data_IF_091984899123
#
_entry.id   IF_091984899123
#
_cell.length_a   1.000
_cell.length_b   1.000
_cell.length_c   1.000
_cell.angle_alpha   90.00
_cell.angle_beta   90.00
_cell.angle_gamma   90.00
#
_symmetry.space_group_name_H-M   'P 1'
#
loop_
_entity.id
_entity.type
_entity.pdbx_description
1 polymer ?
#
# COMPACT_ATOMS: atom_id res chain seq x y z
N UNK A 1 5.62 26.17 5.09
CA UNK A 1 6.35 24.89 5.24
C UNK A 1 5.12 23.62 5.18
N UNK A 2 5.99 22.87 4.31
CA UNK A 2 4.85 21.84 3.78
C UNK A 2 4.83 20.69 4.57
N UNK A 3 4.38 19.65 4.66
CA UNK A 3 4.04 18.30 5.33
C UNK A 3 3.72 17.33 4.43
N UNK A 4 4.13 15.92 4.50
CA UNK A 4 4.17 15.34 3.63
C UNK A 4 2.42 14.70 4.51
N UNK A 5 1.81 13.95 3.06
CA UNK A 5 0.95 13.66 2.98
C UNK A 5 1.00 12.13 3.43
N UNK A 6 1.92 11.18 2.44
CA UNK A 6 2.32 10.18 2.34
C UNK A 6 4.57 10.19 1.72
N UNK A 7 4.62 9.02 1.93
CA UNK A 7 6.18 9.16 1.86
C UNK A 7 6.35 7.53 1.53
N UNK A 8 6.91 7.52 0.77
CA UNK A 8 7.73 6.06 -0.03
C UNK A 8 8.81 5.84 -0.84
N UNK A 9 9.11 5.05 -1.62
CA UNK A 9 10.12 4.75 -2.34
C UNK A 9 9.56 4.54 -3.87
N UNK A 10 10.27 5.49 -4.60
CA UNK A 10 9.95 5.15 -6.60
C UNK A 10 10.91 4.75 -7.08
N UNK A 11 10.91 3.54 -7.88
CA UNK A 11 11.96 3.28 -8.70
C UNK A 11 12.52 3.80 -10.25
N UNK A 12 13.71 4.29 -10.55
CA UNK A 12 13.46 4.88 -11.58
C UNK A 12 14.72 3.98 -12.40
N UNK A 13 14.72 2.86 -13.44
CA UNK A 13 15.56 2.50 -13.78
C UNK A 13 16.52 1.33 -13.32
N UNK A 14 16.25 0.51 -12.23
CA UNK A 14 17.13 0.39 -10.88
C UNK A 14 17.37 0.61 -10.00
N UNK A 15 16.97 2.25 -9.62
CA UNK A 15 17.52 2.92 -8.67
C UNK A 15 16.31 3.53 -7.86
N UNK A 16 16.52 3.63 -6.86
CA UNK A 16 15.87 3.70 -5.92
C UNK A 16 15.55 5.12 -5.33
N UNK A 17 14.86 6.17 -5.49
CA UNK A 17 14.76 7.55 -4.92
C UNK A 17 13.50 7.30 -3.91
N UNK A 18 13.74 7.93 -2.32
CA UNK A 18 12.93 8.70 -1.49
C UNK A 18 11.62 9.60 -2.20
N UNK A 19 10.26 9.65 -2.12
CA UNK A 19 9.52 10.61 -3.01
C UNK A 19 8.66 10.87 -1.57
N UNK A 20 7.76 11.76 -1.84
CA UNK A 20 6.39 12.36 -1.16
C UNK A 20 5.84 12.98 -1.98
N UNK A 21 4.85 12.74 -1.29
CA UNK A 21 2.78 13.73 -1.71
C UNK A 21 2.87 14.54 -0.84
N UNK A 22 2.94 15.94 -1.01
CA UNK A 22 2.89 16.95 -0.10
C UNK A 22 1.18 18.00 -0.30
N UNK A 23 0.82 18.26 0.50
CA UNK A 23 -0.20 19.12 0.55
C UNK A 23 0.41 20.72 0.63
N UNK A 24 0.26 21.41 -0.95
CA UNK A 24 0.55 22.66 -1.63
C UNK A 24 -0.77 23.60 -1.41
N UNK A 25 -1.43 24.21 -0.62
CA UNK A 25 -2.25 24.84 -0.67
C UNK A 25 -3.61 24.24 -0.93
N UNK A 26 -3.98 22.77 -0.71
CA UNK A 26 -5.14 22.01 -1.55
C UNK A 26 -4.80 21.43 -2.53
N UNK A 27 -3.61 21.34 -3.57
CA UNK A 27 -3.09 20.38 -4.20
C UNK A 27 -1.65 19.57 -3.96
N UNK A 28 -2.20 18.40 -4.15
CA UNK A 28 -1.10 17.26 -4.66
C UNK A 28 0.38 17.34 -5.28
N UNK A 29 1.29 17.56 -4.66
CA UNK A 29 2.45 18.09 -5.23
C UNK A 29 3.21 16.45 -4.81
N UNK A 30 3.80 15.93 -6.17
CA UNK A 30 4.85 15.16 -6.10
C UNK A 30 6.21 14.89 -5.79
N UNK A 31 7.21 15.14 -4.79
CA UNK A 31 8.16 15.22 -5.20
C UNK A 31 8.89 14.00 -4.66
N UNK A 32 10.57 14.43 -5.47
CA UNK A 32 11.53 13.06 -5.11
C UNK A 32 12.35 14.03 -4.10
N UNK A 33 13.20 13.41 -3.28
CA UNK A 33 13.99 14.29 -2.63
C UNK A 33 15.28 14.71 -3.40
N UNK A 34 15.82 15.89 -3.16
CA UNK A 34 17.02 16.28 -3.86
C UNK A 34 17.86 15.63 -3.52
N UNK A 35 18.22 15.15 -2.24
CA UNK A 35 19.41 14.45 -1.81
C UNK A 35 19.86 13.13 -1.90
N UNK A 36 18.67 12.54 -2.01
CA UNK A 36 18.88 10.99 -3.09
C UNK A 36 18.98 11.38 -4.33
N UNK A 37 18.59 12.53 -5.42
CA UNK A 37 19.26 12.72 -6.53
C UNK A 37 20.24 13.31 -6.97
N UNK A 38 21.00 13.40 -5.70
CA UNK A 38 22.57 13.71 -5.94
C UNK A 38 23.23 12.21 -5.38
N UNK A 39 22.46 11.26 -4.46
CA UNK A 39 23.49 10.50 -4.20
C UNK A 39 23.24 9.51 -5.13
N UNK A 40 22.01 9.12 -6.17
CA UNK A 40 21.75 8.17 -7.35
C UNK A 40 22.98 8.60 -8.75
N UNK A 41 23.25 9.58 -8.63
CA UNK A 41 23.65 10.51 -10.16
C UNK A 41 25.04 10.32 -9.47
N UNK A 42 25.64 10.12 -8.47
CA UNK A 42 26.84 10.23 -8.66
C UNK A 42 27.51 11.56 -7.96
N UNK A 43 26.65 12.70 -7.53
CA UNK A 43 26.85 14.37 -7.63
C UNK A 43 27.64 14.16 -5.64
N UNK A 44 28.51 14.35 -5.84
CA UNK A 44 29.30 14.71 -4.39
C UNK A 44 28.56 16.28 -3.83
N UNK A 45 28.95 16.30 -2.49
CA UNK A 45 28.91 18.08 -2.09
C UNK A 45 30.34 18.21 -1.94
N UNK A 46 30.74 19.39 -2.27
CA UNK A 46 32.04 19.79 -2.26
C UNK A 46 32.15 21.66 -1.88
N UNK A 47 33.20 21.53 -1.43
CA UNK A 47 33.19 23.49 -0.66
C UNK A 47 33.22 24.15 -2.12
N UNK A 48 33.57 23.71 -2.71
CA UNK A 48 33.83 24.44 -4.53
C UNK A 48 31.95 24.78 -5.00
N UNK A 49 31.12 23.97 -4.81
CA UNK A 49 29.79 23.74 -5.29
C UNK A 49 29.18 24.74 -4.09
N UNK A 50 29.44 24.35 -2.90
CA UNK A 50 28.81 25.18 -1.55
C UNK A 50 28.79 27.09 -2.10
N UNK A 51 30.30 27.23 -2.48
CA UNK A 51 30.75 28.65 -2.78
C UNK A 51 30.46 29.47 -3.65
N UNK A 52 29.66 28.02 -4.71
CA UNK A 52 29.30 28.76 -6.04
C UNK A 52 27.29 28.53 -6.02
N UNK A 53 26.85 27.83 -5.23
CA UNK A 53 25.71 28.27 -4.73
C UNK A 53 25.44 29.79 -3.72
N UNK A 54 26.35 30.15 -3.73
CA UNK A 54 26.32 31.75 -2.86
C UNK A 54 26.73 32.83 -3.75
N UNK A 55 26.78 32.07 -4.86
CA UNK A 55 27.47 33.21 -5.84
C UNK A 55 26.38 34.45 -6.95
N UNK A 56 24.82 33.77 -6.49
CA UNK A 56 23.61 33.86 -7.31
C UNK A 56 22.31 34.57 -6.22
N UNK A 57 22.65 35.81 -5.96
CA UNK A 57 21.71 36.49 -5.05
C UNK A 57 20.25 35.79 -5.45
N UNK A 58 19.81 35.89 -6.46
CA UNK A 58 18.44 35.76 -6.64
C UNK A 58 17.89 34.84 -7.88
N UNK A 59 18.82 33.44 -7.58
CA UNK A 59 18.33 32.04 -7.97
C UNK A 59 19.35 31.00 -6.88
N UNK A 60 18.28 30.22 -6.36
CA UNK A 60 18.19 29.28 -5.48
C UNK A 60 19.17 28.06 -6.15
N UNK A 61 20.16 27.89 -6.88
CA UNK A 61 20.31 26.71 -7.85
C UNK A 61 20.88 25.84 -6.65
N UNK A 62 20.64 24.41 -6.77
CA UNK A 62 20.82 23.17 -6.02
C UNK A 62 22.34 22.45 -6.25
N UNK A 63 23.09 22.58 -5.45
CA UNK A 63 23.98 21.76 -5.58
C UNK A 63 24.49 21.11 -7.42
N UNK A 64 23.33 20.09 -7.29
CA UNK A 64 23.15 19.07 -8.42
C UNK A 64 23.41 19.72 -9.51
N UNK A 65 23.11 21.35 -9.90
CA UNK A 65 23.18 22.22 -11.10
C UNK A 65 24.35 23.50 -10.70
N UNK A 66 24.82 23.43 -9.85
CA UNK A 66 25.46 24.41 -9.26
C UNK A 66 27.22 24.84 -10.27
N UNK A 67 27.20 23.70 -11.17
CA UNK A 67 28.51 24.08 -12.13
C UNK A 67 28.17 25.18 -13.41
N UNK A 68 29.17 25.95 -13.49
CA UNK A 68 29.30 27.10 -14.40
C UNK A 68 28.75 26.54 -15.86
N UNK A 69 29.47 25.57 -16.24
CA UNK A 69 28.99 25.30 -17.15
C UNK A 69 27.78 25.12 -17.90
N UNK A 70 26.82 24.58 -16.89
CA UNK A 70 25.49 23.98 -16.83
C UNK A 70 24.53 25.77 -16.94
N UNK A 71 24.83 27.02 -16.41
CA UNK A 71 24.22 28.10 -16.47
C UNK A 71 23.03 28.34 -17.50
N UNK A 72 23.87 28.10 -19.00
CA UNK A 72 23.67 28.27 -20.25
C UNK A 72 22.03 27.91 -20.79
N UNK A 73 22.49 26.47 -20.03
CA UNK A 73 21.32 25.32 -20.02
C UNK A 73 20.33 25.53 -19.14
N UNK A 74 20.43 26.17 -17.84
CA UNK A 74 19.26 26.32 -16.94
C UNK A 74 18.43 27.75 -17.68
N UNK A 75 19.28 28.57 -17.50
CA UNK A 75 18.90 30.36 -17.89
C UNK A 75 18.15 30.12 -19.24
N UNK A 76 18.84 29.25 -20.09
CA UNK A 76 17.42 28.77 -21.53
C UNK A 76 15.88 28.43 -21.01
N UNK A 77 15.91 27.51 -19.84
CA UNK A 77 14.47 27.42 -19.41
C UNK A 77 13.65 27.64 -18.20
N UNK A 78 13.21 29.01 -18.39
CA UNK A 78 12.31 30.05 -18.13
C UNK A 78 11.69 29.08 -16.81
N UNK A 79 10.55 28.00 -16.92
CA UNK A 79 10.21 27.23 -15.75
C UNK A 79 10.89 26.39 -14.67
N UNK A 80 11.95 25.83 -15.46
CA UNK A 80 12.94 25.54 -14.30
C UNK A 80 13.35 26.41 -13.90
N UNK A 81 13.88 27.88 -14.14
CA UNK A 81 14.01 29.05 -13.33
C UNK A 81 13.17 29.64 -12.26
N UNK A 82 11.82 29.34 -12.47
CA UNK A 82 10.90 30.05 -11.90
C UNK A 82 10.83 28.98 -10.42
N UNK A 83 11.27 27.60 -11.04
CA UNK A 83 10.95 26.37 -10.10
C UNK A 83 12.28 26.88 -8.88
N UNK A 84 13.45 27.37 -9.35
CA UNK A 84 14.31 27.28 -8.51
C UNK A 84 14.21 28.43 -7.38
N UNK A 85 13.87 29.14 -8.18
CA UNK A 85 13.51 30.73 -7.20
C UNK A 85 12.52 30.24 -6.09
N UNK A 86 11.70 29.34 -6.16
CA UNK A 86 10.61 28.74 -5.16
C UNK A 86 10.63 27.13 -4.80
N UNK A 87 12.17 26.71 -4.53
CA UNK A 87 12.27 25.64 -3.81
C UNK A 87 11.06 24.89 -3.30
N UNK A 88 10.96 23.99 -2.90
CA UNK A 88 9.51 22.96 -1.96
C UNK A 88 10.41 22.38 -1.03
N UNK A 89 10.18 23.21 0.15
CA UNK A 89 10.43 22.35 1.42
C UNK A 89 9.50 21.83 2.35
N UNK A 90 9.39 20.10 2.85
CA UNK A 90 8.73 20.06 3.53
C UNK A 90 9.67 19.44 4.52
N UNK A 91 8.55 18.89 5.80
CA UNK A 91 9.15 18.01 6.96
C UNK A 91 8.45 16.28 6.49
N UNK A 92 9.61 15.45 6.64
CA UNK A 92 9.64 14.76 6.63
C UNK A 92 8.96 13.99 7.93
N UNK A 93 7.89 12.74 7.52
CA UNK A 93 7.76 11.79 8.88
C UNK A 93 8.37 11.82 10.16
N UNK A 94 9.91 11.49 10.02
CA UNK A 94 10.87 11.69 11.15
C UNK A 94 10.99 13.12 11.63
N UNK A 95 10.52 14.13 11.21
CA UNK A 95 10.94 15.29 11.94
C UNK A 95 12.03 15.97 11.23
N UNK A 96 12.89 15.85 10.02
CA UNK A 96 13.69 16.33 8.90
C UNK A 96 13.23 16.80 8.47
N UNK A 97 13.70 18.31 7.98
CA UNK A 97 13.48 19.09 6.82
C UNK A 97 14.21 18.52 5.86
N UNK A 98 13.57 18.71 4.53
CA UNK A 98 13.82 17.85 3.12
C UNK A 98 13.53 19.08 1.96
N UNK A 99 14.52 18.72 1.02
CA UNK A 99 14.13 19.58 -0.10
C UNK A 99 13.42 18.84 -1.09
N UNK A 100 12.65 18.93 -1.60
CA UNK A 100 11.93 18.46 -2.61
C UNK A 100 11.84 18.67 -4.42
N UNK A 101 12.08 17.50 -5.05
CA UNK A 101 12.17 18.57 -6.51
C UNK A 101 10.74 17.51 -7.08
N UNK A 102 10.01 18.58 -7.31
CA UNK A 102 8.71 18.15 -7.68
C UNK A 102 9.10 17.44 -9.31
N UNK A 103 7.94 16.36 -9.59
CA UNK A 103 8.03 15.72 -11.15
C UNK A 103 8.28 16.63 -12.17
N UNK A 104 7.62 17.95 -12.46
CA UNK A 104 7.51 18.00 -13.66
C UNK A 104 9.16 19.33 -13.74
N UNK A 105 9.87 19.51 -12.06
CA UNK A 105 10.75 20.14 -12.57
C UNK A 105 11.95 18.97 -12.81
N UNK A 106 12.00 17.47 -12.24
CA UNK A 106 13.02 16.62 -12.43
C UNK A 106 12.86 16.82 -13.38
N UNK A 107 12.37 16.29 -14.29
CA UNK A 107 12.42 16.24 -16.11
C UNK A 107 13.31 17.26 -16.69
N UNK A 108 13.12 18.42 -16.19
CA UNK A 108 14.13 19.62 -16.48
C UNK A 108 15.30 19.37 -16.01
N UNK A 109 15.62 19.38 -15.00
CA UNK A 109 16.90 19.34 -14.04
C UNK A 109 17.42 18.13 -15.15
N UNK A 110 17.31 17.07 -15.39
CA UNK A 110 17.32 16.11 -16.03
C UNK A 110 18.10 16.50 -17.60
N UNK A 111 17.17 16.87 -17.87
CA UNK A 111 17.36 17.81 -20.14
C UNK A 111 18.45 18.57 -19.36
N UNK A 112 18.71 19.43 -18.93
CA UNK A 112 19.72 20.45 -18.63
C UNK A 112 21.26 19.44 -18.64
N UNK A 113 21.45 18.49 -18.22
CA UNK A 113 22.41 17.63 -17.74
C UNK A 113 22.25 17.23 -19.58
N UNK A 114 21.14 16.75 -20.21
CA UNK A 114 21.08 15.83 -21.26
C UNK A 114 21.72 16.94 -22.57
N UNK A 115 21.11 17.98 -22.59
CA UNK A 115 21.43 19.13 -23.19
C UNK A 115 22.84 19.93 -23.27
N UNK A 116 23.70 19.61 -21.45
CA UNK A 116 25.11 20.11 -21.72
C UNK A 116 25.62 19.05 -22.76
N UNK A 117 25.24 17.79 -22.37
CA UNK A 117 26.12 16.70 -23.00
C UNK A 117 25.97 16.87 -24.25
N UNK A 118 25.00 17.36 -25.00
CA UNK A 118 24.46 17.35 -26.22
C UNK A 118 25.32 18.24 -27.10
N UNK A 119 25.61 19.39 -26.22
CA UNK A 119 26.08 20.39 -26.93
C UNK A 119 27.72 20.79 -26.79
N UNK A 120 28.31 19.28 -25.74
CA UNK A 120 30.08 19.50 -26.07
C UNK A 120 30.53 19.93 -24.73
N UNK A 121 29.39 21.05 -23.86
CA UNK A 121 29.75 21.72 -23.18
C UNK A 121 30.29 21.14 -21.36
N UNK A 122 30.26 19.93 -21.13
CA UNK A 122 30.87 18.59 -20.38
C UNK A 122 31.53 18.46 -20.50
N UNK A 123 32.58 18.34 -19.13
CA UNK A 123 34.16 17.82 -18.34
C UNK A 123 33.93 16.17 -18.11
N UNK A 124 35.18 15.48 -18.50
CA UNK A 124 34.97 14.13 -18.56
C UNK A 124 34.17 13.09 -16.82
N UNK A 125 34.13 14.32 -16.13
CA UNK A 125 33.47 13.49 -14.70
C UNK A 125 31.79 13.61 -14.89
N UNK A 126 31.26 14.84 -15.52
CA UNK A 126 30.69 14.84 -15.99
C UNK A 126 29.45 14.85 -17.00
N UNK A 127 30.32 13.77 -18.17
CA UNK A 127 29.71 13.04 -18.89
C UNK A 127 29.04 11.76 -18.23
N UNK A 128 29.56 11.17 -17.19
CA UNK A 128 29.14 10.19 -16.39
C UNK A 128 27.36 10.36 -15.77
N UNK A 129 27.36 11.65 -15.35
CA UNK A 129 26.17 12.58 -14.75
C UNK A 129 24.97 12.44 -15.94
N UNK A 130 25.35 12.66 -16.93
CA UNK A 130 24.42 13.12 -17.91
C UNK A 130 24.11 11.81 -18.81
N UNK A 131 25.20 10.85 -19.11
CA UNK A 131 24.87 9.85 -19.32
C UNK A 131 23.69 8.70 -18.57
N UNK A 132 24.31 8.91 -17.11
CA UNK A 132 22.56 8.47 -15.89
C UNK A 132 21.72 9.30 -16.22
N UNK A 133 21.29 10.49 -16.44
CA UNK A 133 20.52 11.45 -16.45
C UNK A 133 19.69 11.01 -17.67
N UNK A 134 20.38 10.72 -18.75
CA UNK A 134 19.35 10.22 -19.95
C UNK A 134 19.08 8.71 -19.84
N UNK A 135 19.74 8.04 -19.11
CA UNK A 135 19.24 6.61 -19.18
C UNK A 135 17.71 6.75 -18.10
N UNK A 136 17.52 7.83 -16.98
CA UNK A 136 16.92 7.88 -16.39
C UNK A 136 15.29 8.41 -16.81
N UNK A 137 15.86 9.75 -18.02
CA UNK A 137 14.71 10.68 -18.39
C UNK A 137 14.20 9.37 -19.72
N UNK A 138 14.93 8.24 -20.18
CA UNK A 138 14.75 7.91 -21.54
C UNK A 138 13.39 6.36 -21.10
N UNK A 139 14.01 6.24 -19.85
CA UNK A 139 13.00 4.96 -18.73
C UNK A 139 11.41 5.48 -18.12
N UNK A 140 11.66 7.33 -18.11
CA UNK A 140 10.47 7.67 -17.37
C UNK A 140 9.38 8.20 -18.36
N UNK A 141 10.06 7.97 -19.51
CA UNK A 141 9.38 8.47 -21.16
C UNK A 141 8.43 6.65 -21.17
N UNK A 142 9.35 5.71 -21.42
CA UNK A 142 9.00 4.70 -21.54
C UNK A 142 8.01 3.87 -20.18
N UNK A 143 7.73 4.27 -19.21
CA UNK A 143 6.88 4.10 -18.37
C UNK A 143 5.85 5.24 -18.80
N UNK A 144 5.99 6.38 -19.19
CA UNK A 144 4.76 7.25 -19.42
C UNK A 144 3.81 7.03 -20.84
N UNK A 145 4.44 6.31 -21.51
CA UNK A 145 3.99 5.75 -22.53
C UNK A 145 3.31 4.24 -22.70
N UNK A 146 4.01 3.37 -21.98
CA UNK A 146 2.89 2.58 -21.28
C UNK A 146 2.02 2.52 -20.57
N UNK A 147 2.19 3.72 -19.34
CA UNK A 147 0.95 4.23 -18.82
C UNK A 147 -0.44 4.76 -19.72
N UNK A 148 -0.18 5.86 -20.44
CA UNK A 148 -0.82 6.11 -21.22
C UNK A 148 -1.51 4.94 -22.45
N UNK A 149 -0.99 3.89 -22.86
CA UNK A 149 -1.43 2.82 -23.77
C UNK A 149 -2.37 1.82 -22.59
N UNK A 150 -1.56 1.51 -21.13
CA UNK A 150 -3.13 1.04 -20.22
C UNK A 150 -4.28 1.55 -19.85
N UNK A 151 -4.10 3.07 -19.78
CA UNK A 151 -5.27 4.03 -19.64
C UNK A 151 -6.28 3.91 -21.09
N UNK A 152 -5.21 4.23 -22.17
CA UNK A 152 -6.14 4.21 -23.28
C UNK A 152 -6.58 2.81 -23.71
N UNK A 153 -6.51 1.90 -23.49
CA UNK A 153 -6.72 0.00 -23.51
C UNK A 153 -7.76 -0.29 -22.58
N UNK A 154 -7.40 0.56 -21.29
CA UNK A 154 -8.26 -0.25 -19.86
C UNK A 154 -7.19 -1.05 -19.32
N UNK A 155 -6.41 -1.33 -19.77
CA UNK A 155 -5.28 -2.58 -19.37
C UNK A 155 -5.10 -2.21 -17.72
N UNK A 156 -4.94 -1.19 -17.27
CA UNK A 156 -4.97 -0.81 -16.07
C UNK A 156 -5.89 -1.61 -15.16
N UNK A 157 -7.50 -1.58 -15.22
CA UNK A 157 -7.85 -2.21 -14.35
C UNK A 157 -8.01 -3.99 -14.86
N UNK A 158 -8.07 -3.99 -15.70
CA UNK A 158 -7.24 -5.87 -16.18
C UNK A 158 -6.36 -6.33 -15.80
N UNK A 159 -4.89 -5.19 -15.24
CA UNK A 159 -4.07 -5.85 -14.62
C UNK A 159 -4.71 -5.72 -13.40
N UNK A 160 -5.52 -5.60 -12.73
CA UNK A 160 -5.39 -5.75 -11.29
C UNK A 160 -6.80 -6.38 -10.75
N UNK A 161 -7.77 -6.79 -11.95
CA UNK A 161 -8.24 -7.72 -12.38
C UNK A 161 -7.43 -8.96 -11.85
N UNK A 162 -6.36 -9.35 -13.28
CA UNK A 162 -5.42 -10.15 -13.08
C UNK A 162 -4.82 -10.86 -11.85
N UNK A 163 -4.22 -10.07 -11.17
CA UNK A 163 -3.70 -9.84 -10.08
C UNK A 163 -4.61 -10.40 -8.57
N UNK A 164 -5.82 -9.68 -8.69
CA UNK A 164 -6.52 -10.64 -8.03
C UNK A 164 -7.16 -11.86 -8.34
N UNK A 165 -7.32 -11.97 -9.80
CA UNK A 165 -7.38 -13.91 -10.55
C UNK A 165 -6.35 -14.56 -9.54
N UNK A 166 -4.95 -14.09 -9.95
CA UNK A 166 -4.28 -15.38 -9.74
C UNK A 166 -4.06 -15.49 -8.05
N UNK A 167 -4.07 -14.13 -7.09
CA UNK A 167 -4.68 -14.24 -5.96
C UNK A 167 -5.25 -15.49 -5.50
N UNK A 168 -6.38 -14.99 -6.08
CA UNK A 168 -7.63 -16.05 -5.83
C UNK A 168 -7.23 -17.50 -6.18
N UNK A 169 -6.70 -17.78 -7.54
CA UNK A 169 -6.20 -19.25 -8.00
C UNK A 169 -5.43 -19.78 -6.67
N UNK A 170 -4.51 -19.35 -5.84
CA UNK A 170 -3.38 -19.53 -4.99
C UNK A 170 -4.51 -20.12 -3.68
N UNK A 171 -5.72 -19.65 -2.86
CA UNK A 171 -6.80 -19.73 -1.86
C UNK A 171 -7.79 -20.43 -2.32
N UNK A 172 -8.22 -20.27 -3.34
CA UNK A 172 -9.91 -20.73 -3.87
C UNK A 172 -9.67 -22.46 -5.11
N UNK A 173 -10.30 -23.02 -4.69
CA UNK A 173 -10.37 -24.06 -5.85
C UNK A 173 -11.12 -24.18 -6.33
N UNK A 174 -10.99 -24.98 -7.80
CA UNK A 174 -12.19 -25.13 -8.67
C UNK A 174 -13.50 -25.70 -8.00
N UNK A 175 -12.79 -26.73 -7.66
CA UNK A 175 -14.10 -27.47 -7.22
C UNK A 175 -14.31 -27.85 -5.58
N UNK A 176 -15.15 -28.47 -4.98
CA UNK A 176 -15.00 -28.43 -3.64
C UNK A 176 -14.37 -30.20 -3.48
N UNK A 177 -13.50 -30.04 -1.89
CA UNK A 177 -12.87 -31.34 -1.68
C UNK A 177 -14.01 -31.88 -0.81
N UNK A 178 -13.55 -33.20 -0.53
CA UNK A 178 -13.85 -34.33 0.38
C UNK A 178 -14.24 -33.16 1.84
N UNK A 179 -15.29 -33.43 2.54
CA UNK A 179 -15.35 -32.85 3.45
C UNK A 179 -14.58 -33.21 4.63
N UNK A 180 -13.90 -32.20 5.64
CA UNK A 180 -13.03 -32.67 6.87
C UNK A 180 -13.32 -31.42 7.80
N UNK A 181 -13.04 -31.98 8.92
CA UNK A 181 -13.61 -30.77 9.93
C UNK A 181 -12.14 -30.10 9.99
N UNK A 182 -12.59 -28.69 10.11
CA UNK A 182 -11.46 -27.37 10.33
C UNK A 182 -11.60 -26.70 11.51
N UNK A 183 -13.00 -26.50 12.15
CA UNK A 183 -12.97 -26.16 13.26
C UNK A 183 -12.91 -26.73 14.63
N UNK A 184 -12.09 -26.52 15.47
CA UNK A 184 -12.03 -27.65 16.62
C UNK A 184 -13.35 -27.12 17.39
N UNK A 185 -13.73 -28.31 18.76
CA UNK A 185 -14.20 -27.83 19.71
C UNK A 185 -13.93 -26.46 20.14
N UNK A 186 -12.64 -26.50 20.40
CA UNK A 186 -12.46 -25.15 21.29
C UNK A 186 -12.76 -23.74 20.69
N UNK A 187 -12.59 -23.94 19.55
CA UNK A 187 -12.98 -22.29 18.78
C UNK A 187 -14.67 -22.42 19.08
N UNK A 188 -15.27 -23.03 19.21
CA UNK A 188 -17.14 -22.74 19.69
C UNK A 188 -16.82 -22.82 21.08
N UNK A 189 -16.48 -23.52 21.78
CA UNK A 189 -16.85 -23.51 23.46
C UNK A 189 -16.29 -22.66 23.90
N UNK A 190 -14.89 -21.46 23.42
CA UNK A 190 -14.68 -20.44 23.52
C UNK A 190 -15.27 -19.31 23.13
N UNK A 191 -16.34 -19.01 22.33
CA UNK A 191 -16.65 -17.80 21.49
C UNK A 191 -18.09 -18.37 22.88
N UNK A 192 -18.73 -19.55 23.19
CA UNK A 192 -19.70 -19.52 24.00
C UNK A 192 -19.20 -19.03 25.28
N UNK A 193 -18.21 -19.56 25.78
CA UNK A 193 -17.84 -18.50 26.86
C UNK A 193 -17.70 -17.07 27.09
N UNK A 194 -17.26 -17.01 26.18
CA UNK A 194 -16.76 -15.23 26.45
C UNK A 194 -18.11 -14.26 25.65
N UNK A 195 -19.69 -14.79 25.05
CA UNK A 195 -20.38 -14.78 24.66
C UNK A 195 -21.33 -14.68 25.63
N UNK A 196 -21.50 -15.87 26.86
CA UNK A 196 -22.32 -15.74 28.04
C UNK A 196 -23.50 -16.30 27.57
N UNK A 197 -23.03 -17.39 26.66
CA UNK A 197 -23.92 -18.82 26.47
C UNK A 197 -23.86 -19.70 26.97
N UNK A 198 -25.19 -20.63 27.01
CA UNK A 198 -25.30 -22.05 27.09
C UNK A 198 -24.35 -22.62 26.38
N UNK A 199 -23.39 -23.26 26.18
CA UNK A 199 -22.45 -24.43 25.96
C UNK A 199 -22.88 -26.14 26.08
N UNK A 200 -23.70 -26.83 25.11
CA UNK A 200 -23.44 -28.51 25.53
C UNK A 200 -22.82 -29.14 24.42
N UNK A 201 -21.72 -29.90 24.92
CA UNK A 201 -20.39 -30.30 24.49
C UNK A 201 -21.02 -31.83 23.77
N UNK A 202 -22.63 -31.85 24.57
CA UNK A 202 -22.88 -33.36 23.70
C UNK A 202 -23.67 -32.95 22.59
N UNK A 203 -24.38 -31.65 22.04
CA UNK A 203 -24.83 -31.43 20.94
C UNK A 203 -23.69 -30.91 20.20
N UNK A 204 -24.54 -31.06 18.83
CA UNK A 204 -23.50 -30.43 17.38
C UNK A 204 -24.52 -29.21 17.27
N UNK A 205 -25.53 -28.99 17.85
CA UNK A 205 -26.44 -27.62 17.30
C UNK A 205 -25.66 -26.30 18.02
N UNK A 206 -25.82 -25.03 17.29
CA UNK A 206 -25.57 -24.16 17.67
C UNK A 206 -26.21 -23.26 17.38
N UNK A 207 -26.53 -22.19 18.40
CA UNK A 207 -27.02 -20.65 18.06
C UNK A 207 -26.35 -20.58 16.53
N UNK A 208 -27.76 -19.64 16.13
CA UNK A 208 -27.81 -19.11 14.50
C UNK A 208 -26.82 -18.31 14.11
N UNK A 209 -26.38 -17.36 15.64
CA UNK A 209 -25.71 -16.20 15.25
C UNK A 209 -23.95 -16.77 14.97
N UNK A 210 -23.59 -18.25 15.08
CA UNK A 210 -22.24 -18.03 15.07
C UNK A 210 -21.84 -17.83 13.42
N UNK A 211 -22.79 -18.66 12.82
CA UNK A 211 -22.34 -18.67 11.09
C UNK A 211 -21.70 -17.00 10.90
N UNK A 212 -22.27 -16.15 11.29
CA UNK A 212 -22.16 -14.29 11.39
C UNK A 212 -20.68 -14.24 11.92
N UNK A 213 -20.99 -14.94 12.69
CA UNK A 213 -19.80 -14.43 13.70
C UNK A 213 -18.30 -15.38 13.07
N UNK A 214 -18.60 -16.40 12.68
CA UNK A 214 -16.86 -17.12 12.20
C UNK A 214 -17.28 -15.88 10.38
N UNK A 215 -17.77 -16.01 9.84
CA UNK A 215 -18.13 -15.34 9.03
C UNK A 215 -16.93 -13.98 9.45
N UNK A 216 -17.22 -12.82 10.10
CA UNK A 216 -16.28 -11.86 10.71
C UNK A 216 -15.10 -11.82 11.33
N UNK A 217 -15.08 -13.45 11.72
CA UNK A 217 -13.61 -13.31 12.96
C UNK A 217 -12.52 -14.18 11.92
N UNK A 218 -13.21 -14.94 10.64
CA UNK A 218 -12.03 -15.77 9.88
C UNK A 218 -12.40 -15.48 8.52
N UNK A 219 -13.48 -15.59 7.57
CA UNK A 219 -13.58 -15.38 6.74
C UNK A 219 -13.53 -13.95 6.02
N UNK A 220 -13.97 -13.50 6.73
CA UNK A 220 -13.63 -11.75 6.44
C UNK A 220 -12.34 -10.90 6.62
N UNK A 221 -11.40 -11.58 6.98
CA UNK A 221 -10.18 -11.66 7.22
C UNK A 221 -8.53 -12.75 6.63
N UNK A 222 -9.86 -13.17 5.47
CA UNK A 222 -9.17 -14.24 4.45
C UNK A 222 -8.26 -12.94 3.41
N UNK A 223 -7.62 -12.88 2.80
CA UNK A 223 -7.11 -11.60 1.53
C UNK A 223 -8.27 -11.10 0.93
N UNK A 224 -7.56 -9.79 0.10
CA UNK A 224 -9.15 -9.58 -0.37
C UNK A 224 -9.80 -10.37 -1.45
N UNK A 225 -11.19 -9.83 -1.47
CA UNK A 225 -11.73 -10.71 -2.71
C UNK A 225 -11.90 -12.38 -2.16
N UNK A 226 -11.20 -12.94 -1.32
CA UNK A 226 -11.30 -14.46 -0.95
C UNK A 226 -12.55 -15.29 -0.61
N UNK A 227 -13.32 -14.04 0.46
CA UNK A 227 -14.44 -14.63 0.97
C UNK A 227 -15.80 -14.67 -0.17
N UNK A 228 -15.33 -13.60 -0.87
CA UNK A 228 -16.42 -13.25 -2.12
C UNK A 228 -16.37 -14.15 -2.92
N UNK A 229 -15.40 -15.12 -3.45
CA UNK A 229 -15.38 -15.84 -4.45
C UNK A 229 -15.98 -17.00 -3.74
N UNK A 230 -15.41 -17.28 -2.42
CA UNK A 230 -16.29 -18.49 -1.65
C UNK A 230 -17.54 -18.43 -1.78
N UNK A 231 -17.90 -17.41 -1.40
CA UNK A 231 -19.84 -17.01 -1.81
C UNK A 231 -20.20 -16.92 -3.25
N UNK A 232 -20.05 -16.74 -4.21
CA UNK A 232 -19.42 -16.79 -5.46
C UNK A 232 -20.08 -18.18 -5.76
N UNK A 233 -19.46 -19.18 -5.30
CA UNK A 233 -18.94 -20.15 -5.62
C UNK A 233 -19.89 -21.66 -5.20
N UNK A 234 -19.98 -21.00 -3.58
CA UNK A 234 -20.57 -21.24 -2.42
C UNK A 234 -22.31 -20.66 -1.84
N UNK A 235 -22.77 -20.27 -3.06
CA UNK A 235 -24.07 -19.48 -2.79
C UNK A 235 -24.90 -19.93 -1.77
N UNK A 236 -25.76 -19.14 -1.37
CA UNK A 236 -27.13 -19.88 -0.51
C UNK A 236 -27.95 -20.18 -1.12
N UNK A 237 -28.82 -21.18 -0.97
CA UNK A 237 -30.00 -21.60 -1.45
C UNK A 237 -31.47 -20.47 -1.28
N UNK A 238 -31.56 -19.93 -2.31
CA UNK A 238 -33.01 -18.64 -2.11
C UNK A 238 -33.86 -19.02 -1.20
N UNK A 239 -34.51 -20.11 -0.96
CA UNK A 239 -35.81 -20.84 0.03
C UNK A 239 -35.16 -21.15 1.35
N UNK A 240 -34.01 -22.11 1.29
CA UNK A 240 -33.26 -22.21 2.85
C UNK A 240 -32.61 -20.98 3.51
N UNK A 241 -31.84 -20.21 2.81
CA UNK A 241 -30.87 -19.36 3.23
C UNK A 241 -30.05 -20.07 3.55
N UNK A 242 -30.11 -21.59 3.60
CA UNK A 242 -28.49 -22.54 3.79
C UNK A 242 -27.91 -22.52 2.75
N UNK A 243 -26.08 -23.14 2.93
CA UNK A 243 -25.22 -23.09 2.00
C UNK A 243 -25.20 -24.86 2.14
N UNK A 244 -24.99 -25.24 0.72
CA UNK A 244 -25.58 -26.87 0.83
C UNK A 244 -24.36 -27.52 1.09
N UNK A 245 -22.70 -26.77 0.85
CA UNK A 245 -21.11 -27.18 1.46
C UNK A 245 -20.80 -25.94 2.62
N UNK A 246 -19.38 -26.29 2.68
CA UNK A 246 -18.66 -25.61 3.74
C UNK A 246 -17.73 -24.69 2.88
N UNK A 247 -17.27 -23.56 3.42
CA UNK A 247 -16.48 -22.57 2.27
C UNK A 247 -15.64 -23.33 2.51
N UNK A 248 -14.93 -23.97 3.98
CA UNK A 248 -13.52 -24.19 3.64
C UNK A 248 -12.95 -25.54 2.77
N UNK A 249 -13.82 -26.13 2.09
CA UNK A 249 -13.40 -26.93 1.38
C UNK A 249 -13.77 -27.00 0.04
N UNK A 250 -13.54 -25.31 -0.12
CA UNK A 250 -12.84 -24.57 -1.80
C UNK A 250 -11.74 -23.80 -1.34
N UNK A 251 -11.40 -23.80 -0.04
CA UNK A 251 -9.68 -23.38 0.14
C UNK A 251 -8.50 -24.45 -0.93
N UNK A 252 -7.63 -24.04 -0.51
CA UNK A 252 -6.58 -25.00 -1.19
C UNK A 252 -5.81 -25.31 -0.18
N UNK A 253 -4.80 -26.73 -0.15
CA UNK A 253 -4.50 -27.44 0.76
C UNK A 253 -3.47 -26.73 1.67
N UNK A 254 -2.41 -26.17 0.88
CA UNK A 254 -1.22 -25.96 0.68
C UNK A 254 -1.18 -24.06 1.67
N UNK A 255 -2.45 -22.99 1.14
CA UNK A 255 -2.35 -22.06 1.36
C UNK A 255 -3.61 -21.38 2.09
N UNK A 256 -4.61 -21.72 0.95
CA UNK A 256 -5.99 -21.33 2.00
C UNK A 256 -6.18 -22.00 3.35
N UNK A 257 -5.58 -23.65 3.86
CA UNK A 257 -6.27 -23.97 4.64
C UNK A 257 -5.10 -23.37 5.76
N UNK A 258 -3.91 -23.46 5.38
CA UNK A 258 -2.99 -22.74 6.17
C UNK A 258 -3.05 -21.38 6.81
N UNK A 259 -3.54 -20.81 5.97
CA UNK A 259 -3.77 -19.54 6.41
C UNK A 259 -5.28 -19.61 7.45
N UNK A 260 -6.46 -20.32 7.37
CA UNK A 260 -7.42 -20.90 7.60
C UNK A 260 -7.37 -20.68 9.40
N UNK A 261 -6.55 -22.01 9.85
CA UNK A 261 -5.67 -22.51 11.12
C UNK A 261 -5.64 -21.04 11.51
N UNK A 262 -4.86 -20.73 11.20
CA UNK A 262 -3.49 -19.75 11.64
C UNK A 262 -4.79 -18.33 12.31
N UNK A 263 -5.57 -18.40 11.22
CA UNK A 263 -7.07 -17.07 11.52
C UNK A 263 -7.74 -18.09 12.77
N UNK A 264 -7.78 -19.18 12.94
CA UNK A 264 -8.59 -20.00 13.84
C UNK A 264 -7.81 -19.79 15.16
N UNK A 265 -6.47 -20.62 15.39
CA UNK A 265 -5.87 -20.08 16.51
C UNK A 265 -5.45 -19.36 16.88
N UNK A 266 -5.09 -18.03 16.09
CA UNK A 266 -5.19 -16.61 16.55
C UNK A 266 -6.05 -16.16 17.62
N UNK A 267 -7.42 -16.28 16.65
CA UNK A 267 -8.85 -16.27 17.47
C UNK A 267 -9.09 -16.96 18.71
N UNK A 268 -9.15 -17.83 18.63
CA UNK A 268 -8.97 -19.07 19.65
C UNK A 268 -7.85 -18.39 20.81
N UNK A 269 -6.75 -17.75 20.80
CA UNK A 269 -6.15 -17.23 21.43
C UNK A 269 -6.35 -15.84 22.28
N UNK A 270 -7.09 -15.24 21.26
CA UNK A 270 -7.58 -13.96 21.75
C UNK A 270 -8.78 -13.81 22.45
N UNK A 271 -9.75 -15.08 22.35
CA UNK A 271 -10.90 -15.44 23.03
C UNK A 271 -10.21 -16.13 24.70
N UNK A 272 -9.43 -16.86 24.47
CA UNK A 272 -9.10 -17.27 25.99
C UNK A 272 -7.91 -16.33 26.59
N UNK A 273 -7.86 -15.69 26.24
CA UNK A 273 -7.13 -14.46 27.12
C UNK A 273 -8.42 -13.28 27.44
N UNK A 274 -9.53 -13.41 26.94
CA UNK A 274 -10.68 -12.76 27.19
C UNK A 274 -11.48 -13.48 28.89
N UNK A 275 -12.16 -12.61 29.32
CA UNK A 275 -12.61 -12.95 30.64
C UNK A 275 -14.02 -13.43 30.10
N UNK A 276 -14.68 -14.35 30.95
CA UNK A 276 -16.43 -15.26 30.91
C UNK A 276 -17.38 -13.80 30.55
N UNK A 277 -18.13 -13.85 29.81
CA UNK A 277 -19.47 -12.79 29.22
C UNK A 277 -18.38 -11.82 28.84
N UNK A 278 -17.42 -11.21 28.50
CA UNK A 278 -16.64 -10.12 28.17
C UNK A 278 -16.87 -9.59 26.83
N UNK A 279 -17.39 -10.06 25.95
CA UNK A 279 -17.39 -10.31 24.32
C UNK A 279 -17.24 -8.48 24.19
N UNK A 280 -17.23 -7.09 24.42
CA UNK A 280 -16.76 -6.14 24.25
C UNK A 280 -15.07 -6.49 24.74
N UNK A 281 -14.67 -6.94 25.52
CA UNK A 281 -13.44 -6.66 26.01
C UNK A 281 -12.74 -7.51 24.40
N UNK A 282 -13.09 -8.58 24.24
CA UNK A 282 -12.93 -9.47 22.78
C UNK A 282 -12.89 -8.81 21.79
N UNK A 283 -13.48 -8.07 21.60
CA UNK A 283 -14.16 -6.99 19.92
C UNK A 283 -12.89 -6.32 20.42
N UNK A 284 -12.46 -5.81 21.55
CA UNK A 284 -11.60 -4.83 21.74
C UNK A 284 -10.47 -4.98 21.09
N UNK A 285 -9.79 -6.21 21.53
CA UNK A 285 -8.60 -6.93 21.20
C UNK A 285 -8.52 -7.58 19.88
N UNK A 286 -9.68 -8.21 19.45
CA UNK A 286 -9.76 -8.25 17.76
C UNK A 286 -9.57 -7.07 16.81
N UNK A 287 -9.98 -6.00 17.37
CA UNK A 287 -10.14 -5.15 16.65
C UNK A 287 -8.54 -4.45 16.35
N UNK A 288 -7.74 -4.23 17.61
CA UNK A 288 -5.96 -4.28 17.88
C UNK A 288 -5.56 -4.95 17.07
N UNK A 289 -5.71 -6.40 17.05
CA UNK A 289 -4.78 -7.65 16.19
C UNK A 289 -5.34 -7.65 14.54
N UNK A 290 -6.73 -6.88 14.60
CA UNK A 290 -7.06 -7.18 12.96
C UNK A 290 -7.72 -5.74 12.76
N UNK A 291 -7.07 -4.96 12.69
CA UNK A 291 -7.76 -3.46 12.37
C UNK A 291 -8.21 -3.53 11.05
N UNK A 292 -9.72 -3.00 11.21
CA UNK A 292 -10.61 -3.44 10.53
C UNK A 292 -10.04 -2.43 8.66
N UNK A 293 -10.50 -2.83 7.45
CA UNK A 293 -10.41 -2.32 6.21
C UNK A 293 -11.86 -1.50 6.68
N UNK A 294 -11.71 -0.14 7.40
CA UNK A 294 -12.70 0.82 7.60
C UNK A 294 -13.90 0.40 7.54
N UNK A 295 -14.62 -0.25 8.26
CA UNK A 295 -16.09 -1.03 8.31
C UNK A 295 -16.20 -1.51 9.65
N UNK A 296 -17.25 -1.06 10.29
CA UNK A 296 -17.30 -1.21 11.97
C UNK A 296 -17.61 -2.98 12.22
N UNK A 297 -16.88 -4.24 13.07
CA UNK A 297 -16.95 -5.60 13.10
C UNK A 297 -18.58 -5.25 13.62
N UNK A 298 -19.75 -4.68 15.02
CA UNK A 298 -20.62 -5.46 15.13
C UNK A 298 -21.42 -4.41 15.45
N UNK A 299 -22.73 -4.33 14.91
CA UNK A 299 -23.90 -3.74 15.31
C UNK A 299 -24.12 -3.88 16.39
N UNK A 300 -24.27 -2.87 17.53
CA UNK A 300 -24.37 -3.47 19.32
C UNK A 300 -25.92 -3.40 19.01
N UNK A 301 -26.89 -2.90 18.13
CA UNK A 301 -28.22 -3.56 17.69
C UNK A 301 -28.66 -5.31 17.65
N UNK A 302 -27.98 -5.94 17.02
CA UNK A 302 -28.27 -6.81 16.54
C UNK A 302 -27.86 -8.08 17.41
N UNK A 303 -26.66 -7.97 18.23
CA UNK A 303 -26.41 -8.43 19.54
C UNK A 303 -27.89 -8.38 20.95
N UNK A 304 -28.14 -7.40 20.70
CA UNK A 304 -28.99 -7.13 21.91
C UNK A 304 -30.56 -8.03 21.77
N UNK A 305 -30.77 -7.89 20.68
CA UNK A 305 -31.86 -8.64 19.98
C UNK A 305 -31.67 -10.34 20.31
N UNK A 306 -30.35 -11.00 21.18
CA UNK A 306 -30.27 -12.33 21.61
C UNK A 306 -30.76 -12.40 22.73
N UNK A 307 -30.69 -11.61 23.25
CA UNK A 307 -30.53 -11.74 25.10
C UNK A 307 -31.78 -11.76 25.71
N UNK A 308 -32.99 -11.88 24.68
CA UNK A 308 -34.13 -11.88 25.16
C UNK A 308 -34.96 -13.24 25.22
N UNK A 309 -34.86 -13.85 26.41
CA UNK A 309 -35.40 -15.05 26.50
C UNK A 309 -37.34 -15.17 25.33
N UNK A 310 -37.26 -16.06 24.96
CA UNK A 310 -38.79 -16.22 24.55
C UNK A 310 -39.61 -17.06 25.77
#
# INVERSE_FOLDING_TARGET
MHHALDEGEVDFVGRKFRCAVLDVAGDPVRVISGTEFMRVLGIYRSGALSTRRSEDDDLRIPLYLAHKNLRPFILSDEPLVHALKNPVRYRQEGGGIAEGIPGHVLRRILGVWVRAHAGGQLGPSQVKIAEAAKKILDGLVDVAIDALIDEATGYQSRRAQNALQELLKVYVLPEFRPYHTKFPSSYYEQIYRVMGWPYDASSSQRTAYIGKLTNRLIYDRMPPGVHDALRVKNPTDPDTKRRKKKHFSLLTPDIGDSHLEKLIDSTITLLRATPDGQWKFFEMLFKQAYPPDQSDLFHAQEIARLNKPT
#
